data_IF_431628269552
#
_entry.id   IF_431628269552
#
_cell.length_a   1.000
_cell.length_b   1.000
_cell.length_c   1.000
_cell.angle_alpha   90.00
_cell.angle_beta   90.00
_cell.angle_gamma   90.00
#
_symmetry.space_group_name_H-M   'P 1'
#
loop_
_entity.id
_entity.type
_entity.pdbx_description
1 polymer ?
#
# COMPACT_ATOMS: atom_id res chain seq x y z
N UNK A 1 33.63 -2.39 -27.49
CA UNK A 1 33.90 -3.40 -26.81
C UNK A 1 33.65 -3.48 -25.27
N UNK A 2 33.00 -2.12 -25.22
CA UNK A 2 33.16 -1.60 -23.10
C UNK A 2 31.30 -1.51 -23.18
N UNK A 3 30.29 -1.88 -23.60
CA UNK A 3 29.17 -2.23 -23.27
C UNK A 3 28.69 -3.21 -22.76
N UNK A 4 29.32 -4.24 -23.17
CA UNK A 4 28.51 -5.82 -22.12
C UNK A 4 29.28 -6.16 -21.29
N UNK A 5 30.11 -5.73 -20.63
CA UNK A 5 30.69 -5.90 -19.21
C UNK A 5 29.95 -5.31 -18.39
N UNK A 6 29.22 -4.32 -18.66
CA UNK A 6 28.40 -3.60 -17.50
C UNK A 6 26.99 -4.36 -17.71
N UNK A 7 26.77 -5.40 -18.70
CA UNK A 7 25.29 -6.22 -18.30
C UNK A 7 25.76 -7.00 -17.53
N UNK A 8 26.49 -8.04 -17.67
CA UNK A 8 26.98 -9.14 -16.59
C UNK A 8 27.12 -8.98 -14.93
N UNK A 9 27.94 -7.67 -15.10
CA UNK A 9 27.86 -7.67 -13.49
C UNK A 9 26.73 -7.52 -12.85
N UNK A 10 25.91 -6.57 -13.64
CA UNK A 10 24.53 -6.53 -12.86
C UNK A 10 23.93 -7.32 -12.10
N UNK A 11 23.90 -8.50 -13.62
CA UNK A 11 22.65 -9.70 -13.48
C UNK A 11 23.60 -10.45 -12.39
N UNK A 12 25.12 -10.23 -12.28
CA UNK A 12 26.27 -11.48 -10.93
C UNK A 12 25.77 -10.78 -9.89
N UNK A 13 25.70 -9.25 -9.71
CA UNK A 13 25.04 -9.19 -8.15
C UNK A 13 23.83 -9.08 -7.92
N UNK A 14 22.77 -9.46 -8.98
CA UNK A 14 21.49 -9.56 -8.22
C UNK A 14 21.44 -11.14 -8.37
N UNK A 15 22.07 -12.26 -9.37
CA UNK A 15 22.35 -13.24 -8.64
C UNK A 15 22.43 -13.64 -7.11
N UNK A 16 23.36 -12.89 -7.01
CA UNK A 16 24.86 -12.96 -5.97
C UNK A 16 23.89 -12.56 -4.32
N UNK A 17 22.90 -11.69 -4.37
CA UNK A 17 21.96 -10.95 -3.72
C UNK A 17 21.22 -11.96 -3.20
N UNK A 18 20.13 -12.63 -4.40
CA UNK A 18 18.67 -13.83 -3.95
C UNK A 18 20.07 -14.70 -3.88
N UNK A 19 20.92 -15.43 -4.33
CA UNK A 19 21.64 -16.64 -3.69
C UNK A 19 21.65 -16.28 -1.89
N UNK A 20 22.59 -14.82 -1.69
CA UNK A 20 22.35 -15.05 -0.40
C UNK A 20 21.58 -14.92 0.83
N UNK A 21 19.98 -14.26 0.11
CA UNK A 21 18.90 -14.67 0.65
C UNK A 21 18.55 -16.10 1.12
N UNK A 22 18.92 -16.61 0.06
CA UNK A 22 18.10 -17.65 0.01
C UNK A 22 18.94 -18.87 0.78
N UNK A 23 19.94 -18.65 1.13
CA UNK A 23 20.55 -19.36 2.02
C UNK A 23 20.34 -19.00 3.64
N UNK A 24 20.86 -17.60 3.67
CA UNK A 24 20.08 -17.47 4.91
C UNK A 24 18.65 -17.72 5.64
N UNK A 25 17.80 -17.75 4.37
CA UNK A 25 16.75 -18.11 4.88
C UNK A 25 16.59 -19.67 4.99
N UNK A 26 17.56 -20.88 3.86
CA UNK A 26 17.31 -22.07 4.19
C UNK A 26 18.25 -22.29 5.30
N UNK A 27 18.97 -21.64 6.51
CA UNK A 27 19.85 -21.69 8.04
C UNK A 27 18.81 -21.53 8.78
N UNK A 28 18.12 -20.22 8.57
CA UNK A 28 16.56 -20.17 9.61
C UNK A 28 15.78 -21.02 9.83
N UNK A 29 15.59 -21.80 8.59
CA UNK A 29 14.54 -22.84 8.57
C UNK A 29 14.90 -24.08 9.11
N UNK A 30 16.21 -24.42 8.75
CA UNK A 30 16.96 -25.38 9.41
C UNK A 30 17.08 -25.46 10.59
N UNK A 31 17.81 -24.52 11.09
CA UNK A 31 17.43 -23.81 13.04
C UNK A 31 16.11 -24.37 13.93
N UNK A 32 14.85 -23.47 12.83
CA UNK A 32 13.73 -23.97 13.55
C UNK A 32 13.48 -25.15 13.54
N UNK A 33 13.83 -26.09 12.26
CA UNK A 33 13.35 -27.30 12.70
C UNK A 33 14.18 -28.44 13.68
N UNK A 34 15.69 -27.77 13.66
CA UNK A 34 16.17 -28.41 14.59
C UNK A 34 16.12 -28.12 15.90
N UNK A 35 15.58 -26.89 16.37
CA UNK A 35 14.59 -26.62 17.75
C UNK A 35 13.36 -27.14 18.08
N UNK A 36 12.84 -27.20 16.65
CA UNK A 36 11.23 -28.25 17.03
C UNK A 36 11.94 -30.05 17.36
N UNK A 37 12.39 -30.50 16.34
CA UNK A 37 13.11 -31.91 16.79
C UNK A 37 14.03 -32.53 18.63
N UNK A 38 14.43 -31.47 19.06
CA UNK A 38 14.74 -31.34 20.09
C UNK A 38 13.36 -31.06 21.65
N UNK A 39 12.70 -30.62 20.95
CA UNK A 39 11.44 -30.28 21.97
C UNK A 39 10.73 -31.06 21.51
N UNK A 40 10.25 -31.76 20.61
CA UNK A 40 9.60 -33.03 20.33
C UNK A 40 9.12 -33.95 21.71
N UNK A 41 9.48 -34.54 21.93
CA UNK A 41 9.17 -35.15 23.55
C UNK A 41 8.11 -34.35 24.51
N UNK A 42 8.45 -33.30 24.39
CA UNK A 42 7.45 -32.42 25.71
C UNK A 42 6.34 -31.36 24.96
N UNK A 43 6.78 -31.03 23.47
CA UNK A 43 6.24 -30.28 23.14
C UNK A 43 4.76 -29.93 22.88
N UNK A 44 3.66 -28.99 23.19
CA UNK A 44 2.32 -28.91 23.41
C UNK A 44 2.30 -28.81 21.74
N UNK A 45 0.96 -29.07 21.96
CA UNK A 45 -0.38 -28.71 20.20
C UNK A 45 -0.12 -26.94 20.33
N UNK A 46 -0.66 -26.51 21.25
CA UNK A 46 -0.11 -25.10 20.65
C UNK A 46 1.07 -24.78 20.54
N UNK A 47 2.73 -25.09 21.01
CA UNK A 47 3.50 -24.91 20.40
C UNK A 47 4.10 -25.20 19.31
N UNK A 48 3.49 -26.32 19.05
CA UNK A 48 3.43 -26.82 17.51
C UNK A 48 3.43 -26.12 16.46
N UNK A 49 1.87 -25.33 16.82
CA UNK A 49 0.73 -24.48 16.35
C UNK A 49 1.59 -22.87 15.72
N UNK A 50 2.05 -22.68 17.16
CA UNK A 50 2.87 -21.73 17.00
C UNK A 50 4.32 -21.33 16.31
N UNK A 51 4.67 -22.41 16.07
CA UNK A 51 5.83 -22.68 15.12
C UNK A 51 5.61 -22.56 14.04
N UNK A 52 4.54 -23.08 13.20
CA UNK A 52 3.56 -22.90 11.97
C UNK A 52 3.95 -21.65 11.36
N UNK A 53 3.74 -20.48 12.16
CA UNK A 53 3.61 -18.87 12.32
C UNK A 53 5.53 -18.54 11.99
N UNK A 54 6.17 -18.99 12.59
CA UNK A 54 7.46 -18.62 12.60
C UNK A 54 7.68 -19.74 11.03
N UNK A 55 7.56 -20.92 10.77
CA UNK A 55 7.28 -21.00 9.44
C UNK A 55 7.01 -20.59 8.28
N UNK A 56 5.70 -19.87 8.36
CA UNK A 56 5.33 -19.42 6.90
C UNK A 56 5.69 -17.81 7.04
N UNK A 57 6.28 -16.95 8.25
CA UNK A 57 7.02 -15.99 8.24
C UNK A 57 8.00 -15.97 7.37
N UNK A 58 9.09 -17.55 7.23
CA UNK A 58 10.08 -17.46 6.89
C UNK A 58 10.09 -18.45 5.02
N UNK A 59 8.71 -18.29 5.01
CA UNK A 59 8.85 -19.28 3.98
C UNK A 59 9.16 -20.76 4.12
N UNK A 60 9.69 -21.76 5.01
CA UNK A 60 9.92 -22.45 5.32
C UNK A 60 9.22 -24.11 5.10
N UNK A 61 8.66 -23.90 3.63
CA UNK A 61 7.98 -25.38 3.22
C UNK A 61 7.88 -26.77 3.88
N UNK A 62 9.16 -27.34 3.89
CA UNK A 62 9.83 -28.39 4.51
C UNK A 62 9.14 -28.62 6.00
N UNK A 63 9.32 -27.75 6.68
CA UNK A 63 9.29 -27.42 8.20
C UNK A 63 8.19 -26.81 8.19
N UNK A 64 7.08 -26.81 7.35
CA UNK A 64 5.77 -26.72 7.75
C UNK A 64 5.00 -27.54 7.21
N UNK A 65 5.13 -28.31 6.31
CA UNK A 65 4.93 -29.76 6.07
C UNK A 65 5.04 -30.60 7.21
N UNK A 66 6.24 -30.72 7.99
CA UNK A 66 6.27 -31.33 8.71
C UNK A 66 5.60 -31.02 9.95
N UNK A 67 5.28 -29.81 10.56
CA UNK A 67 4.63 -29.16 11.78
C UNK A 67 3.20 -29.92 11.54
N UNK A 68 2.71 -29.46 10.11
CA UNK A 68 1.17 -30.10 9.81
C UNK A 68 0.78 -31.75 9.90
N UNK A 69 2.11 -32.38 9.13
CA UNK A 69 1.80 -33.89 9.28
C UNK A 69 1.84 -33.91 10.67
N UNK A 70 2.44 -33.08 11.97
CA UNK A 70 2.84 -33.20 13.12
C UNK A 70 1.26 -32.53 14.08
N UNK A 71 0.60 -32.22 13.23
CA UNK A 71 -0.74 -31.46 14.25
C UNK A 71 -0.61 -29.89 14.06
N UNK A 72 -0.13 -29.30 13.58
CA UNK A 72 -0.24 -28.17 13.43
C UNK A 72 -1.56 -27.42 13.28
N UNK A 73 -2.27 -26.37 14.05
CA UNK A 73 -3.56 -26.16 13.16
C UNK A 73 -3.15 -24.87 12.19
N UNK A 74 -3.92 -25.41 10.86
CA UNK A 74 -4.02 -24.04 9.91
C UNK A 74 -4.75 -22.69 10.55
N UNK A 75 -5.59 -22.84 11.84
CA UNK A 75 -6.50 -22.30 12.00
C UNK A 75 -5.97 -21.56 13.45
N UNK A 76 -4.52 -21.72 13.74
CA UNK A 76 -4.11 -21.29 15.01
C UNK A 76 -4.28 -20.25 15.11
N UNK A 77 -4.28 -19.25 15.92
CA UNK A 77 -4.26 -17.75 16.17
C UNK A 77 -3.17 -17.25 16.87
N UNK A 78 -2.50 -16.05 16.29
CA UNK A 78 -1.92 -15.53 17.17
C UNK A 78 -2.03 -14.33 18.12
N UNK A 79 -1.63 -13.15 18.73
CA UNK A 79 -1.84 -12.58 19.44
C UNK A 79 -2.55 -11.16 18.79
N UNK A 80 -3.05 -11.12 17.84
CA UNK A 80 -3.61 -10.40 16.97
C UNK A 80 -4.69 -10.97 16.05
N UNK A 81 -4.95 -12.29 16.74
CA UNK A 81 -5.50 -13.06 16.08
C UNK A 81 -6.01 -13.38 14.51
N UNK A 82 -4.63 -13.47 13.99
CA UNK A 82 -3.41 -13.72 12.91
C UNK A 82 -3.53 -15.15 12.56
N UNK A 83 -4.12 -15.66 11.35
CA UNK A 83 -3.73 -17.20 10.86
C UNK A 83 -2.27 -17.01 10.13
N UNK A 84 -1.92 -18.13 10.21
CA UNK A 84 -0.70 -18.33 9.18
C UNK A 84 -0.78 -18.20 8.09
N UNK A 85 -1.76 -18.41 7.10
CA UNK A 85 -2.18 -17.62 5.89
C UNK A 85 -2.14 -16.14 5.71
N UNK A 86 -2.32 -15.81 6.52
CA UNK A 86 -1.93 -14.43 6.81
C UNK A 86 -0.74 -13.86 7.16
N UNK A 87 0.02 -14.57 8.04
CA UNK A 87 1.60 -14.45 7.57
C UNK A 87 2.27 -14.46 5.97
N UNK A 88 2.26 -15.67 5.61
CA UNK A 88 2.43 -15.96 4.39
C UNK A 88 2.09 -14.98 3.18
N UNK A 89 0.83 -14.86 3.35
CA UNK A 89 0.14 -13.69 2.59
C UNK A 89 0.64 -12.14 2.71
N UNK A 90 1.16 -11.66 3.61
CA UNK A 90 2.14 -10.61 4.33
C UNK A 90 3.02 -10.35 3.97
N UNK A 91 3.81 -11.33 3.90
CA UNK A 91 5.53 -11.52 3.08
C UNK A 91 5.32 -12.20 2.00
N UNK A 92 4.38 -12.67 0.79
CA UNK A 92 4.57 -12.77 -0.56
C UNK A 92 4.99 -14.08 -0.54
N UNK A 93 4.78 -15.47 -0.01
CA UNK A 93 5.31 -16.31 0.15
C UNK A 93 4.39 -17.50 -0.35
N UNK A 94 4.22 -17.18 -1.69
CA UNK A 94 3.38 -17.71 -2.86
C UNK A 94 3.17 -18.98 -1.91
N UNK A 95 4.48 -20.07 -1.91
CA UNK A 95 4.31 -21.41 -2.23
C UNK A 95 3.81 -21.91 -0.84
N UNK A 96 4.28 -21.23 -0.12
CA UNK A 96 3.45 -21.38 1.49
C UNK A 96 1.85 -21.18 1.77
N UNK A 97 1.31 -20.00 1.11
CA UNK A 97 0.34 -19.67 0.57
C UNK A 97 -0.57 -20.92 0.17
N UNK A 98 -0.40 -21.29 -0.89
CA UNK A 98 -0.68 -22.95 -1.79
C UNK A 98 -0.49 -24.20 -0.60
N UNK A 99 0.57 -24.15 0.36
CA UNK A 99 0.59 -25.34 0.89
C UNK A 99 -0.74 -25.09 2.20
N UNK A 100 -0.77 -24.23 3.08
CA UNK A 100 -1.65 -23.41 4.05
C UNK A 100 -3.10 -23.82 3.29
N UNK A 101 -3.26 -23.39 2.10
CA UNK A 101 -4.47 -23.47 0.91
C UNK A 101 -5.02 -24.88 1.34
N UNK A 102 -4.14 -25.87 0.84
CA UNK A 102 -4.37 -27.44 0.61
C UNK A 102 -4.49 -27.93 1.71
N UNK A 103 -4.30 -27.25 3.20
CA UNK A 103 -4.63 -28.22 4.05
C UNK A 103 -5.99 -27.11 4.69
N UNK A 104 -6.92 -26.89 3.89
CA UNK A 104 -8.13 -26.40 4.16
C UNK A 104 -8.06 -24.80 4.91
N UNK A 105 -6.73 -24.38 5.04
CA UNK A 105 -6.39 -22.99 5.75
C UNK A 105 -7.64 -22.14 5.34
N UNK A 106 -8.40 -21.32 6.27
CA UNK A 106 -9.78 -20.49 6.04
C UNK A 106 -9.14 -19.10 5.87
N UNK A 107 -9.74 -19.06 4.20
CA UNK A 107 -9.59 -18.16 2.81
C UNK A 107 -9.67 -16.72 3.35
N UNK A 108 -10.55 -16.55 4.12
CA UNK A 108 -11.23 -15.34 4.44
C UNK A 108 -11.89 -15.02 5.90
N UNK A 109 -10.33 -15.57 6.82
CA UNK A 109 -10.25 -15.36 8.26
C UNK A 109 -10.29 -14.29 8.41
N UNK A 110 -10.66 -13.37 9.32
CA UNK A 110 -10.50 -12.00 9.74
C UNK A 110 -9.27 -11.80 11.17
N UNK A 111 -8.63 -11.04 11.22
CA UNK A 111 -7.99 -11.38 12.46
C UNK A 111 -8.68 -10.13 13.36
N UNK A 112 -8.36 -9.62 14.00
CA UNK A 112 -8.54 -8.89 15.23
C UNK A 112 -9.17 -7.31 14.31
N UNK A 113 -8.32 -7.02 13.83
CA UNK A 113 -8.25 -5.90 13.21
C UNK A 113 -9.37 -5.85 11.64
N UNK A 114 -10.14 -6.75 11.44
CA UNK A 114 -10.48 -7.20 10.51
C UNK A 114 -9.68 -7.92 9.27
N UNK A 115 -9.03 -7.56 8.84
CA UNK A 115 -7.79 -7.95 7.91
C UNK A 115 -7.81 -9.57 7.60
N UNK A 116 -7.69 -9.65 6.45
CA UNK A 116 -7.60 -11.21 5.82
C UNK A 116 -6.27 -11.58 4.98
N UNK A 117 -5.96 -12.35 4.48
CA UNK A 117 -5.21 -12.64 4.19
C UNK A 117 -4.77 -11.91 2.52
N UNK A 118 -5.69 -11.96 1.82
CA UNK A 118 -6.08 -11.07 0.64
C UNK A 118 -5.89 -9.53 1.06
N UNK A 119 -6.43 -9.25 2.22
CA UNK A 119 -5.79 -7.40 2.72
C UNK A 119 -4.30 -7.22 2.73
N UNK A 120 -3.49 -8.02 3.32
CA UNK A 120 -2.30 -7.89 3.63
C UNK A 120 -1.70 -8.56 2.50
N UNK A 121 -1.72 -9.51 1.51
CA UNK A 121 -0.75 -9.33 0.01
C UNK A 121 -1.24 -8.34 -0.68
N UNK A 122 -2.50 -7.56 -0.78
CA UNK A 122 -2.54 -6.47 -1.22
C UNK A 122 -1.65 -5.24 -0.70
N UNK A 123 -1.72 -5.10 0.44
CA UNK A 123 -0.97 -3.91 1.25
C UNK A 123 0.46 -4.52 1.10
N UNK A 124 0.87 -5.44 1.16
CA UNK A 124 2.26 -5.51 0.72
C UNK A 124 2.48 -5.63 -0.48
N UNK A 125 1.79 -5.61 -1.83
CA UNK A 125 1.91 -5.14 -3.20
C UNK A 125 2.46 -7.13 -3.93
N UNK A 126 1.65 -8.04 -3.37
CA UNK A 126 2.36 -9.39 -3.75
C UNK A 126 1.39 -9.87 -5.03
N UNK A 127 1.59 -9.24 -5.99
CA UNK A 127 0.92 -9.88 -7.04
C UNK A 127 0.48 -11.25 -6.70
N UNK A 128 1.28 -12.25 -6.97
CA UNK A 128 1.28 -13.18 -7.18
C UNK A 128 -0.04 -14.37 -6.39
N UNK A 129 0.50 -14.06 -4.92
CA UNK A 129 -0.34 -13.94 -4.02
C UNK A 129 -1.76 -13.81 -4.44
N UNK A 130 -1.92 -12.47 -3.97
CA UNK A 130 -2.99 -11.14 -4.59
C UNK A 130 -3.89 -12.77 -5.75
N UNK A 131 -3.19 -12.56 -7.13
CA UNK A 131 -3.92 -13.56 -7.63
C UNK A 131 -4.17 -14.87 -7.31
N UNK A 132 -3.43 -15.75 -6.69
CA UNK A 132 -3.61 -17.00 -6.15
C UNK A 132 -4.71 -16.92 -5.05
N UNK A 133 -4.69 -16.31 -4.28
CA UNK A 133 -5.91 -16.16 -3.19
C UNK A 133 -7.59 -15.73 -4.01
N UNK A 134 -6.90 -14.81 -4.86
CA UNK A 134 -8.30 -14.35 -5.87
C UNK A 134 -9.04 -15.84 -6.55
N UNK A 135 -8.41 -16.48 -7.19
CA UNK A 135 -8.13 -17.99 -8.26
C UNK A 135 -9.06 -18.72 -6.97
N UNK A 136 -8.54 -18.83 -5.81
CA UNK A 136 -8.95 -19.94 -4.61
C UNK A 136 -10.19 -19.47 -3.70
N UNK A 137 -10.68 -18.02 -4.79
CA UNK A 137 -12.29 -17.80 -3.99
C UNK A 137 -12.36 -16.26 -3.05
N UNK A 138 -11.37 -15.95 -2.41
CA UNK A 138 -11.46 -14.95 -1.33
C UNK A 138 -12.09 -13.86 -1.91
N UNK A 139 -12.76 -13.40 -1.29
CA UNK A 139 -13.81 -12.30 -0.89
C UNK A 139 -12.78 -11.10 -1.04
N UNK A 140 -13.00 -10.42 -2.63
CA UNK A 140 -12.27 -9.19 -2.48
C UNK A 140 -13.13 -7.71 -1.81
N UNK A 141 -14.00 -8.11 -1.10
CA UNK A 141 -15.17 -6.65 -0.64
C UNK A 141 -14.35 -6.86 0.92
N UNK A 142 -13.75 -7.94 1.44
CA UNK A 142 -13.62 -7.90 2.85
C UNK A 142 -12.66 -6.53 3.35
N UNK A 143 -13.00 -5.98 3.99
CA UNK A 143 -12.71 -4.97 4.35
C UNK A 143 -11.43 -4.98 5.73
N UNK A 144 -10.33 -4.95 5.83
CA UNK A 144 -9.25 -4.70 6.91
C UNK A 144 -9.59 -3.57 7.93
N UNK A 145 -8.38 -2.86 8.34
CA UNK A 145 -7.92 -2.24 9.31
C UNK A 145 -8.95 -0.97 9.11
N UNK A 146 -9.04 -0.47 10.16
CA UNK A 146 -10.02 0.86 9.50
C UNK A 146 -10.72 0.99 8.64
N UNK A 147 -11.40 -0.02 8.48
CA UNK A 147 -12.63 -0.15 7.04
C UNK A 147 -11.71 0.30 5.57
N UNK A 148 -10.10 0.01 5.63
CA UNK A 148 -9.56 -0.06 4.29
C UNK A 148 -10.11 -1.33 3.65
N UNK A 149 -10.59 -1.17 2.31
CA UNK A 149 -10.34 -2.03 1.22
C UNK A 149 -9.14 -2.73 0.47
N UNK A 150 -9.39 -4.05 0.21
CA UNK A 150 -7.95 -4.73 -0.49
C UNK A 150 -7.34 -3.63 -1.61
N UNK A 151 -8.63 -3.58 -2.00
CA UNK A 151 -8.10 -2.44 -3.62
C UNK A 151 -7.94 -0.96 -3.12
N UNK A 152 -8.14 -0.49 -2.19
CA UNK A 152 -7.34 0.90 -1.04
C UNK A 152 -5.82 0.15 -0.61
N UNK A 153 -5.65 -0.47 0.16
CA UNK A 153 -4.73 -0.92 0.22
C UNK A 153 -3.28 -1.38 -0.92
N UNK A 154 -4.12 -1.80 -1.91
CA UNK A 154 -3.33 -2.04 -3.01
C UNK A 154 -3.01 -0.60 -3.94
N UNK A 155 -4.07 0.53 -3.90
CA UNK A 155 -3.68 1.63 -4.53
C UNK A 155 -2.71 2.35 -3.45
N UNK A 156 -2.43 2.50 -2.28
CA UNK A 156 -1.69 3.16 -1.33
C UNK A 156 -0.18 2.22 -1.08
N UNK A 157 -0.48 0.61 -1.70
CA UNK A 157 0.75 0.22 -2.04
C UNK A 157 1.72 0.73 -3.71
N UNK A 158 0.77 0.82 -4.22
CA UNK A 158 0.83 1.30 -5.53
C UNK A 158 0.99 0.16 -6.66
N UNK A 159 0.40 -0.71 -6.69
CA UNK A 159 0.50 -1.88 -7.49
C UNK A 159 -0.78 -1.97 -8.56
N UNK A 160 -0.74 -1.58 -9.40
CA UNK A 160 -1.24 -1.43 -10.40
C UNK A 160 -2.43 -2.50 -10.74
N UNK A 161 -1.32 -3.40 -11.05
CA UNK A 161 -1.35 -5.02 -11.09
C UNK A 161 -2.70 -5.90 -10.59
N UNK A 162 -2.19 -5.35 -8.99
CA UNK A 162 -3.13 -5.68 -7.94
C UNK A 162 -4.45 -5.37 -8.37
N UNK A 163 -4.64 -3.65 -7.94
CA UNK A 163 -5.69 -2.99 -8.54
C UNK A 163 -6.87 -3.88 -9.75
N UNK A 164 -6.05 -3.74 -10.71
CA UNK A 164 -6.33 -4.21 -11.97
C UNK A 164 -7.65 -5.71 -11.25
N UNK A 165 -6.64 -6.51 -10.93
CA UNK A 165 -7.15 -7.98 -10.80
C UNK A 165 -8.52 -7.67 -9.56
N UNK A 166 -8.00 -7.24 -8.55
CA UNK A 166 -9.39 -6.67 -7.50
C UNK A 166 -10.82 -6.16 -8.72
N UNK A 167 -10.55 -5.23 -9.22
CA UNK A 167 -11.48 -4.93 -9.79
C UNK A 167 -12.36 -5.37 -11.50
N UNK A 168 -11.35 -6.40 -11.60
CA UNK A 168 -11.84 -7.12 -12.34
C UNK A 168 -12.93 -8.56 -11.97
N UNK A 169 -12.79 -8.55 -10.04
CA UNK A 169 -13.62 -9.17 -9.24
C UNK A 169 -14.54 -8.63 -8.68
N UNK A 170 -15.12 -7.56 -9.61
CA UNK A 170 -15.80 -6.61 -8.51
C UNK A 170 -15.48 -6.27 -7.26
N UNK A 171 -14.30 -5.65 -6.84
CA UNK A 171 -14.13 -5.03 -5.85
C UNK A 171 -14.56 -3.48 -5.93
N UNK A 172 -14.92 -2.85 -4.65
CA UNK A 172 -15.79 -1.55 -5.14
C UNK A 172 -14.82 -0.28 -5.18
N UNK A 173 -14.05 0.48 -6.13
CA UNK A 173 -13.67 1.42 -6.12
C UNK A 173 -13.82 2.18 -5.76
N UNK A 174 -15.44 2.07 -4.85
CA UNK A 174 -15.71 3.91 -4.54
C UNK A 174 -15.82 3.44 -2.82
N UNK A 175 -15.27 2.38 -2.51
CA UNK A 175 -16.01 2.06 -1.02
C UNK A 175 -15.12 2.61 -0.37
N UNK A 176 -15.21 3.85 0.42
CA UNK A 176 -14.73 4.15 1.76
C UNK A 176 -14.25 3.52 2.56
N UNK A 177 -13.25 4.23 2.99
CA UNK A 177 -12.76 3.45 4.42
C UNK A 177 -13.37 4.21 6.07
N UNK A 178 -13.49 3.67 6.99
CA UNK A 178 -13.66 4.45 8.26
C UNK A 178 -13.87 6.14 8.45
N UNK A 179 -12.79 6.38 7.39
CA UNK A 179 -12.70 8.04 7.89
C UNK A 179 -13.18 8.83 6.18
N UNK A 180 -13.72 8.08 5.49
CA UNK A 180 -14.55 8.57 4.55
C UNK A 180 -13.82 8.63 3.33
N UNK A 181 -12.64 7.66 3.36
CA UNK A 181 -11.29 8.12 2.00
C UNK A 181 -11.97 6.79 0.95
N UNK A 182 -12.04 7.17 -0.17
CA UNK A 182 -12.11 5.93 -1.22
C UNK A 182 -10.43 5.45 -1.56
N UNK A 183 -10.59 4.41 -2.31
CA UNK A 183 -9.04 4.20 -3.03
C UNK A 183 -8.51 5.72 -3.72
N UNK A 184 -9.21 5.99 -4.53
CA UNK A 184 -8.89 7.45 -5.44
C UNK A 184 -8.13 8.32 -4.52
N UNK A 185 -8.50 8.75 -3.17
CA UNK A 185 -8.21 9.64 -2.38
C UNK A 185 -6.14 9.45 -1.95
N UNK A 186 -6.40 8.15 -1.86
CA UNK A 186 -4.78 7.07 -1.44
C UNK A 186 -4.25 7.24 -2.83
N UNK A 187 -4.66 7.51 -4.31
CA UNK A 187 -3.95 7.16 -5.28
C UNK A 187 -3.36 8.91 -5.56
N UNK A 188 -3.99 10.09 -5.15
CA UNK A 188 -4.09 11.61 -4.99
C UNK A 188 -2.76 11.45 -4.00
N UNK A 189 -3.13 11.24 -2.85
CA UNK A 189 -2.30 11.86 -1.83
C UNK A 189 -0.46 10.82 -1.54
N UNK A 190 -0.86 9.53 -2.61
CA UNK A 190 0.73 8.81 -2.79
C UNK A 190 0.95 9.29 -4.58
N UNK A 191 0.90 10.03 -5.08
CA UNK A 191 0.90 10.36 -6.37
C UNK A 191 1.24 9.02 -7.57
N UNK A 192 -0.08 8.49 -7.20
CA UNK A 192 -0.31 7.08 -8.02
C UNK A 192 -1.18 7.55 -9.31
N UNK A 193 0.07 8.03 -10.32
CA UNK A 193 -1.20 8.58 -11.39
C UNK A 193 -1.71 7.51 -12.21
N UNK A 194 -1.01 6.64 -12.54
CA UNK A 194 -1.30 4.81 -13.42
C UNK A 194 -2.81 5.28 -12.87
N UNK A 195 -2.63 4.22 -11.80
CA UNK A 195 -3.96 3.74 -10.51
C UNK A 195 -5.16 5.00 -10.92
N UNK A 196 -4.46 6.27 -10.85
CA UNK A 196 -5.98 7.64 -10.41
C UNK A 196 -6.39 7.53 -11.63
N UNK A 197 -5.62 7.66 -12.72
CA UNK A 197 -6.05 7.63 -14.19
C UNK A 197 -6.89 6.48 -14.17
N UNK A 198 -6.63 5.18 -13.88
CA UNK A 198 -7.98 4.10 -14.13
C UNK A 198 -8.95 4.13 -13.44
N UNK A 199 -8.69 4.66 -12.16
CA UNK A 199 -10.00 5.23 -10.97
C UNK A 199 -11.45 6.18 -11.76
N UNK A 200 -10.32 7.32 -12.83
CA UNK A 200 -11.80 8.76 -12.58
C UNK A 200 -11.92 7.93 -14.04
N UNK A 201 -11.60 6.96 -14.71
CA UNK A 201 -11.64 6.52 -16.11
C UNK A 201 -13.30 5.77 -15.93
N UNK A 202 -13.69 5.22 -14.95
CA UNK A 202 -15.04 4.47 -14.10
C UNK A 202 -15.87 5.38 -13.84
N UNK A 203 -15.92 6.66 -14.02
CA UNK A 203 -16.83 7.60 -13.70
C UNK A 203 -17.17 8.68 -12.35
N UNK A 204 -15.75 9.00 -11.70
CA UNK A 204 -14.89 9.66 -10.87
C UNK A 204 -15.37 10.94 -10.83
N UNK A 205 -15.87 12.19 -10.49
CA UNK A 205 -15.78 13.02 -10.57
C UNK A 205 -14.69 13.66 -10.06
N UNK A 206 -13.73 14.68 -10.83
CA UNK A 206 -12.03 15.09 -11.03
C UNK A 206 -12.88 15.76 -9.51
N UNK A 207 -13.86 16.67 -9.56
CA UNK A 207 -14.04 17.73 -8.31
C UNK A 207 -15.18 16.97 -7.37
N UNK A 208 -15.12 16.09 -7.13
CA UNK A 208 -15.28 15.55 -5.88
C UNK A 208 -14.85 15.70 -4.34
N UNK A 209 -15.88 16.08 -3.87
CA UNK A 209 -15.53 16.22 -2.76
C UNK A 209 -15.33 15.22 -1.59
N UNK A 210 -14.32 14.96 -0.77
CA UNK A 210 -13.73 14.08 0.16
C UNK A 210 -13.96 14.83 1.51
N UNK A 211 -13.14 13.78 2.89
CA UNK A 211 -13.39 13.92 3.92
C UNK A 211 -12.86 15.75 4.12
N UNK A 212 -13.63 16.34 4.67
CA UNK A 212 -12.77 17.64 4.97
C UNK A 212 -12.64 18.70 4.24
N UNK A 213 -13.88 18.47 2.51
CA UNK A 213 -14.19 19.25 1.70
C UNK A 213 -12.88 18.90 1.03
N UNK A 214 -12.03 18.08 1.09
CA UNK A 214 -10.85 18.23 -0.01
C UNK A 214 -10.95 17.61 -0.95
N UNK A 215 -10.31 17.90 -2.49
CA UNK A 215 -10.65 17.64 -3.58
C UNK A 215 -9.27 16.88 -4.10
N UNK A 216 -9.30 16.04 -5.13
CA UNK A 216 -7.95 15.14 -5.43
C UNK A 216 -6.77 16.28 -5.19
N UNK A 217 -6.86 17.65 -6.40
CA UNK A 217 -6.05 17.89 -6.31
C UNK A 217 -5.25 18.52 -5.01
N UNK A 218 -6.32 19.15 -4.05
CA UNK A 218 -5.42 19.23 -2.79
C UNK A 218 -5.35 17.89 -2.15
N UNK A 219 -5.46 16.94 -1.91
CA UNK A 219 -4.78 15.51 -1.59
C UNK A 219 -3.13 15.47 -2.25
N UNK A 220 -3.19 15.53 -3.90
CA UNK A 220 -1.86 15.60 -4.61
C UNK A 220 -1.34 16.48 -4.53
N UNK A 221 -1.59 18.30 -4.23
CA UNK A 221 -0.80 18.74 -3.90
C UNK A 221 -0.08 19.01 -2.13
N UNK A 222 -0.53 18.11 -1.61
CA UNK A 222 -0.31 17.94 0.35
C UNK A 222 -0.01 16.58 0.03
N UNK A 223 0.49 16.10 -0.82
CA UNK A 223 1.15 14.28 -0.96
C UNK A 223 2.23 14.15 0.63
N UNK A 224 2.05 13.04 0.48
CA UNK A 224 2.90 12.52 1.88
C UNK A 224 4.24 13.14 1.58
N UNK A 225 5.21 13.14 2.25
CA UNK A 225 6.47 13.64 2.43
C UNK A 225 7.59 12.76 1.99
N UNK A 226 7.03 11.66 2.26
CA UNK A 226 7.90 10.33 1.37
C UNK A 226 7.52 9.96 0.11
N UNK A 227 6.64 10.69 -0.60
CA UNK A 227 6.40 11.08 -1.90
C UNK A 227 7.32 12.06 -2.90
N UNK A 228 8.20 11.43 -3.80
CA UNK A 228 9.23 13.02 -4.46
C UNK A 228 8.06 14.06 -4.92
N UNK A 229 8.90 14.77 -5.06
CA UNK A 229 7.92 16.05 -5.63
C UNK A 229 7.64 15.88 -7.19
N UNK A 230 9.12 15.38 -7.99
CA UNK A 230 8.19 15.27 -9.43
C UNK A 230 7.15 14.30 -9.60
N UNK A 231 6.74 13.10 -8.81
CA UNK A 231 6.20 12.26 -8.65
C UNK A 231 4.46 13.18 -8.46
N UNK A 232 4.56 14.17 -7.36
CA UNK A 232 3.36 14.91 -7.43
C UNK A 232 2.62 15.93 -7.62
N UNK A 233 3.88 16.31 -9.08
CA UNK A 233 3.83 17.14 -9.62
C UNK A 233 3.21 16.66 -11.09
N UNK A 234 3.53 15.79 -11.75
CA UNK A 234 2.50 14.47 -12.45
C UNK A 234 1.59 14.62 -12.36
N UNK A 235 0.56 14.50 -10.86
CA UNK A 235 -0.60 14.02 -10.57
C UNK A 235 -0.78 15.47 -10.78
N UNK A 236 -0.97 16.54 -10.23
CA UNK A 236 -1.66 17.84 -10.12
C UNK A 236 -1.73 18.33 -11.52
N UNK A 237 -0.41 18.10 -12.50
CA UNK A 237 -0.42 18.74 -13.91
C UNK A 237 -1.66 17.79 -14.72
N UNK A 238 -2.08 16.44 -14.48
CA UNK A 238 -2.67 15.75 -14.95
C UNK A 238 -4.26 16.19 -14.13
N UNK A 239 -4.43 16.60 -13.07
CA UNK A 239 -5.74 16.93 -12.69
C UNK A 239 -6.05 18.20 -13.11
N UNK A 240 -5.21 18.95 -13.44
CA UNK A 240 -5.15 20.51 -13.74
C UNK A 240 -5.53 20.26 -15.43
N UNK A 241 -5.33 19.61 -16.18
CA UNK A 241 -5.14 19.20 -17.30
C UNK A 241 -6.72 18.80 -17.97
N UNK A 242 -7.16 18.11 -16.83
CA UNK A 242 -8.37 17.20 -16.87
C UNK A 242 -9.76 17.87 -15.87
N UNK A 243 -9.68 19.48 -15.80
CA UNK A 243 -10.32 20.18 -14.79
C UNK A 243 -10.80 20.04 -13.78
N UNK A 244 -9.47 20.08 -13.31
CA UNK A 244 -9.70 20.27 -11.61
C UNK A 244 -9.55 21.79 -11.39
N UNK A 245 -10.50 22.10 -10.50
CA UNK A 245 -10.70 23.48 -9.83
C UNK A 245 -9.85 24.38 -9.24
N UNK A 246 -9.27 24.96 -9.28
CA UNK A 246 -7.62 25.70 -8.98
C UNK A 246 -7.89 26.29 -7.83
N UNK A 247 -8.53 26.74 -7.94
CA UNK A 247 -8.53 27.70 -6.30
C UNK A 247 -9.76 27.14 -5.50
N UNK A 248 -10.33 25.81 -5.81
CA UNK A 248 -11.31 24.95 -4.50
C UNK A 248 -11.10 25.28 -2.55
N UNK A 249 -11.81 25.30 -2.13
CA UNK A 249 -11.30 25.43 -0.91
C UNK A 249 -11.96 24.18 -0.17
N UNK A 250 -11.37 24.23 0.98
CA UNK A 250 -11.38 23.19 1.64
C UNK A 250 -12.64 23.63 2.73
N UNK A 251 -12.69 22.69 4.23
CA UNK A 251 -13.72 22.77 4.74
C UNK A 251 -12.77 24.11 6.31
N UNK A 252 -11.56 24.29 6.04
CA UNK A 252 -11.22 25.18 6.38
C UNK A 252 -10.90 26.58 5.30
N UNK A 253 -11.08 26.60 4.59
CA UNK A 253 -11.28 27.43 3.30
C UNK A 253 -9.54 27.41 2.40
N UNK A 254 -8.73 26.40 2.84
CA UNK A 254 -7.56 26.55 2.16
C UNK A 254 -7.77 25.66 0.85
N UNK A 255 -6.72 26.50 -0.50
CA UNK A 255 -6.93 26.07 -1.01
C UNK A 255 -5.99 25.02 -1.50
N UNK A 256 -5.71 24.65 -2.62
CA UNK A 256 -4.35 23.61 -3.04
C UNK A 256 -3.04 24.31 -3.54
N UNK A 257 -2.98 25.57 -3.39
CA UNK A 257 -2.06 26.47 -3.36
C UNK A 257 -1.56 26.85 -1.51
N UNK A 258 -2.64 26.78 -0.80
CA UNK A 258 -2.37 26.90 0.32
C UNK A 258 -1.90 25.77 1.06
N UNK A 259 -2.09 24.49 1.01
CA UNK A 259 -2.13 23.03 1.31
C UNK A 259 -0.45 22.88 1.12
N UNK A 260 -0.15 23.41 -0.48
CA UNK A 260 1.51 23.18 -0.83
C UNK A 260 2.26 24.06 0.19
N UNK A 261 2.28 25.04 -0.39
CA UNK A 261 2.96 25.91 0.52
C UNK A 261 2.98 25.12 2.12
N UNK A 262 1.85 25.40 2.80
CA UNK A 262 2.19 24.66 4.58
C UNK A 262 3.43 23.70 4.88
N UNK A 263 3.00 22.30 3.51
CA UNK A 263 3.54 21.12 3.40
C UNK A 263 5.17 21.57 2.52
N UNK A 264 5.54 22.80 2.41
CA UNK A 264 6.69 23.38 1.92
C UNK A 264 7.09 22.67 0.39
N UNK A 265 5.61 22.20 -0.28
CA UNK A 265 5.93 21.73 -1.42
C UNK A 265 6.17 22.59 -2.87
N UNK A 266 7.65 23.53 -2.74
CA UNK A 266 7.92 24.06 -3.12
C UNK A 266 8.02 24.21 -4.93
N UNK A 267 7.75 22.73 -5.03
CA UNK A 267 7.81 23.22 -7.27
C UNK A 267 5.96 22.81 -7.41
N UNK A 268 5.69 21.91 -6.69
CA UNK A 268 3.85 22.07 -6.08
C UNK A 268 3.42 23.33 -6.65
N UNK A 269 3.76 23.86 -5.49
CA UNK A 269 3.20 25.49 -4.97
C UNK A 269 3.59 26.66 -6.32
N UNK A 270 4.82 26.59 -6.94
CA UNK A 270 5.29 27.07 -8.48
C UNK A 270 4.37 26.84 -9.67
N UNK A 271 4.28 25.18 -9.79
CA UNK A 271 3.23 24.67 -10.88
C UNK A 271 2.01 25.25 -10.34
N UNK A 272 1.45 25.14 -9.21
CA UNK A 272 0.19 26.47 -9.36
C UNK A 272 0.13 27.37 -9.34
N UNK A 273 1.00 27.99 -8.93
CA UNK A 273 0.69 29.68 -9.29
C UNK A 273 1.18 29.66 -10.82
N UNK A 274 2.13 28.88 -11.70
CA UNK A 274 2.17 28.96 -13.43
C UNK A 274 0.56 28.77 -13.64
N UNK A 275 0.00 27.28 -13.20
CA UNK A 275 -1.36 27.41 -14.08
C UNK A 275 -2.69 28.15 -13.37
N UNK A 276 -2.23 29.41 -12.60
CA UNK A 276 -3.28 30.33 -12.67
C UNK A 276 -4.08 30.57 -11.11
N UNK A 277 -3.46 30.16 -9.71
CA UNK A 277 -4.07 29.61 -8.92
C UNK A 277 -3.59 30.56 -8.34
N UNK A 278 -4.56 31.61 -7.29
CA UNK A 278 -4.87 33.25 -6.94
C UNK A 278 -4.20 33.06 -5.51
N UNK A 279 -2.81 33.45 -5.69
CA UNK A 279 -1.91 33.27 -4.46
C UNK A 279 -2.45 34.93 -2.75
N UNK A 280 -3.86 35.52 -3.71
CA UNK A 280 -4.28 36.41 -2.78
C UNK A 280 -5.50 35.99 -1.97
N UNK A 281 -5.85 35.10 -1.93
CA UNK A 281 -6.82 34.53 -1.30
C UNK A 281 -6.74 34.31 -0.41
N UNK A 282 -7.08 34.17 1.18
CA UNK A 282 -7.24 33.68 2.39
C UNK A 282 -8.21 32.72 3.22
N UNK A 283 -7.62 31.63 4.07
CA UNK A 283 -8.15 30.88 4.89
C UNK A 283 -9.20 30.96 5.50
N UNK A 284 -10.14 30.93 6.17
CA UNK A 284 -10.87 31.34 7.50
C UNK A 284 -10.32 31.71 8.57
N UNK A 285 -8.50 31.32 8.54
CA UNK A 285 -8.04 32.24 9.82
C UNK A 285 -7.36 33.74 8.81
N UNK A 286 -7.33 34.22 7.75
CA UNK A 286 -7.31 35.73 7.19
C UNK A 286 -5.77 35.19 6.66
N UNK A 287 -5.26 33.69 6.76
CA UNK A 287 -3.99 33.36 6.19
C UNK A 287 -4.06 33.26 4.42
N UNK A 288 -3.05 33.95 4.01
CA UNK A 288 -2.71 33.23 2.65
C UNK A 288 -1.83 32.66 2.46
N UNK A 289 -1.20 31.57 1.21
CA UNK A 289 -0.32 30.52 1.21
C UNK A 289 1.26 31.27 1.46
N UNK A 290 1.45 32.66 1.33
CA UNK A 290 2.69 33.40 1.76
C UNK A 290 2.70 33.17 3.23
N UNK A 291 1.99 33.61 3.94
CA UNK A 291 1.54 33.44 5.55
C UNK A 291 1.56 32.01 6.05
N UNK A 292 1.60 30.65 4.93
CA UNK A 292 1.19 29.39 5.69
C UNK A 292 2.60 28.82 5.61
N UNK A 293 3.35 29.14 4.56
CA UNK A 293 5.27 28.61 4.30
C UNK A 293 6.37 28.97 5.18
N UNK A 294 6.94 27.98 5.97
CA UNK A 294 8.06 28.46 6.74
C UNK A 294 9.51 28.53 5.89
N UNK A 295 9.24 28.66 4.21
CA UNK A 295 10.61 28.51 3.13
C UNK A 295 10.42 29.94 3.13
N UNK A 296 11.78 30.66 3.18
CA UNK A 296 11.60 32.08 2.73
C UNK A 296 11.19 32.31 1.15
N UNK A 297 12.39 31.39 0.18
CA UNK A 297 12.39 31.62 -1.05
C UNK A 297 10.73 31.33 -1.45
N UNK A 298 10.16 30.65 -1.07
CA UNK A 298 8.49 29.70 -1.41
C UNK A 298 7.83 31.18 -1.06
N UNK A 299 7.95 32.04 0.23
CA UNK A 299 6.95 33.08 0.32
C UNK A 299 7.41 34.18 -0.46
N UNK A 300 8.44 34.35 -0.93
CA UNK A 300 8.79 35.79 -1.85
C UNK A 300 8.33 35.63 -3.29
N UNK A 301 8.47 34.26 -3.60
CA UNK A 301 7.37 33.76 -4.80
C UNK A 301 5.89 33.98 -4.65
N UNK A 302 5.61 33.78 -3.79
CA UNK A 302 4.05 33.73 -3.23
C UNK A 302 3.60 35.11 -3.25
N UNK A 303 4.51 36.42 -2.84
CA UNK A 303 4.10 37.76 -2.49
C UNK A 303 4.35 38.63 -3.52
N UNK A 304 5.29 37.97 -4.98
CA UNK A 304 4.96 38.41 -6.13
C UNK A 304 3.65 39.18 -6.62
N UNK A 305 3.38 40.08 -7.28
CA UNK A 305 2.38 40.40 -7.99
C UNK A 305 2.00 39.69 -9.05
#
# INVERSE_FOLDING_TARGET
>A
MYRHLALLCSVAIAALSAASTSFADSERCQELARRFDSAKPQITATEVSLALFSAADGNCIAFATELLEYGASVDARDRFGARPLSHAARFGHLEMVDLLLAHDAPIDARNLAGATALYFAAEGGHVSVVQRLIERGADVKLRGRSGISPIAAATYAGSDAIVEALLARGADERAPDETGKPPIVYAAARARLDIMKRLLARNVDINARYPHDLTLLMWASGADEKVPEAEAIKVVTYLLDAGAHIDDRDARGRTALMIAAEGGRSEVATLLLARGADPSLKDKAGKRAADLTSLSLLRDRLTVP
#
